data_IF_921427477044
#
_entry.id   IF_921427477044
#
_cell.length_a   1.000
_cell.length_b   1.000
_cell.length_c   1.000
_cell.angle_alpha   90.00
_cell.angle_beta   90.00
_cell.angle_gamma   90.00
#
_symmetry.space_group_name_H-M   'P 1'
#
loop_
_entity.id
_entity.type
_entity.pdbx_description
1 polymer ?
#
# COMPACT_ATOMS: atom_id res chain seq x y z
N UNK A 1 73.84 21.11 44.98
CA UNK A 1 71.94 20.73 45.08
C UNK A 1 71.09 21.45 44.35
N UNK A 2 70.45 20.43 43.48
CA UNK A 2 69.53 20.82 42.17
C UNK A 2 68.69 20.06 42.90
N UNK A 3 67.06 20.22 42.77
CA UNK A 3 66.14 20.12 42.84
C UNK A 3 65.10 19.77 41.51
N UNK A 4 64.89 18.23 41.20
CA UNK A 4 64.11 17.79 40.31
C UNK A 4 62.44 18.33 40.06
N UNK A 5 62.13 18.95 38.95
CA UNK A 5 61.03 19.23 38.69
C UNK A 5 60.38 18.16 37.82
N UNK A 6 59.10 17.58 38.89
CA UNK A 6 58.69 16.63 38.12
C UNK A 6 57.46 16.84 37.57
N UNK A 7 57.66 16.92 36.18
CA UNK A 7 56.32 17.17 35.67
C UNK A 7 55.11 16.13 35.05
N UNK A 8 54.11 16.75 36.10
CA UNK A 8 52.77 15.53 35.75
C UNK A 8 52.37 16.20 34.71
N UNK A 9 52.43 15.30 33.74
CA UNK A 9 51.41 14.68 32.23
C UNK A 9 49.77 14.50 32.59
N UNK A 10 48.96 15.55 32.45
CA UNK A 10 47.34 15.07 33.01
C UNK A 10 47.15 14.76 31.71
N UNK A 11 46.97 13.25 31.41
CA UNK A 11 46.24 12.85 29.99
C UNK A 11 44.76 12.88 29.90
N UNK A 12 44.25 13.74 29.62
CA UNK A 12 42.51 13.98 29.25
C UNK A 12 42.31 12.82 28.54
N UNK A 13 41.55 11.85 28.90
CA UNK A 13 41.13 11.49 28.22
C UNK A 13 39.59 11.99 27.75
N UNK A 14 39.14 12.38 26.20
CA UNK A 14 38.22 12.97 25.88
C UNK A 14 37.72 11.37 25.26
N UNK A 15 36.09 11.05 26.52
CA UNK A 15 35.24 10.57 25.59
C UNK A 15 34.74 11.04 24.98
N UNK A 16 34.63 11.26 23.83
CA UNK A 16 33.52 10.84 22.47
C UNK A 16 32.46 9.90 22.89
N UNK A 17 31.23 10.48 23.57
CA UNK A 17 30.15 10.30 23.60
C UNK A 17 29.45 10.01 22.22
N UNK A 18 29.69 9.31 21.27
CA UNK A 18 28.31 8.80 20.84
C UNK A 18 27.04 9.56 20.54
N UNK A 19 27.21 10.53 20.52
CA UNK A 19 25.19 11.09 20.74
C UNK A 19 24.67 10.50 19.59
N UNK A 20 24.10 9.25 19.14
CA UNK A 20 23.10 8.47 18.45
C UNK A 20 22.05 9.14 18.33
N UNK A 21 21.81 10.82 17.93
CA UNK A 21 20.67 11.23 17.78
C UNK A 21 19.24 10.21 16.83
N UNK A 22 18.26 10.09 17.71
CA UNK A 22 17.19 9.38 17.58
C UNK A 22 17.19 10.08 16.42
N UNK A 23 16.74 9.32 15.09
CA UNK A 23 16.44 9.68 13.96
C UNK A 23 15.32 9.81 13.82
N UNK A 24 14.62 11.45 13.87
CA UNK A 24 13.40 12.23 14.10
C UNK A 24 12.43 11.83 13.09
N UNK A 25 11.60 10.68 12.90
CA UNK A 25 10.73 10.58 11.79
C UNK A 25 9.44 11.92 12.11
N UNK A 26 9.33 12.56 11.39
CA UNK A 26 8.48 13.62 10.48
C UNK A 26 6.89 13.17 10.51
N UNK A 27 6.04 13.12 11.35
CA UNK A 27 4.51 12.51 11.14
C UNK A 27 3.78 13.73 11.09
N UNK A 28 2.95 14.48 9.88
CA UNK A 28 2.00 14.84 9.83
C UNK A 28 0.57 13.91 9.21
N UNK A 29 0.05 14.57 10.62
CA UNK A 29 -1.78 13.83 10.26
C UNK A 29 -2.68 13.99 10.06
N UNK A 30 -4.05 14.11 9.00
CA UNK A 30 -5.01 14.40 9.24
C UNK A 30 -4.85 15.41 8.13
N UNK A 31 -4.12 15.12 7.02
CA UNK A 31 -4.28 15.51 5.96
C UNK A 31 -5.06 15.76 4.65
N UNK A 32 -6.29 16.58 4.43
CA UNK A 32 -7.20 16.46 3.63
C UNK A 32 -6.80 16.89 2.18
N UNK A 33 -7.08 15.50 1.50
CA UNK A 33 -6.72 15.76 0.00
C UNK A 33 -8.02 15.82 -1.04
N UNK A 34 -8.88 15.87 -0.19
CA UNK A 34 -9.94 15.82 -0.99
C UNK A 34 -11.50 15.83 -0.08
N UNK A 35 -12.44 16.31 -0.49
CA UNK A 35 -13.66 16.51 0.48
C UNK A 35 -14.64 16.36 -0.62
N UNK A 36 -15.61 15.41 -0.26
CA UNK A 36 -17.09 14.92 -1.54
C UNK A 36 -17.97 15.17 -0.52
N UNK A 37 -18.85 16.12 -0.59
CA UNK A 37 -19.96 16.54 0.26
C UNK A 37 -19.42 17.05 1.37
N UNK A 38 -19.97 16.38 2.80
CA UNK A 38 -19.36 16.47 3.83
C UNK A 38 -18.40 15.45 4.18
N UNK A 39 -18.04 14.71 3.42
CA UNK A 39 -16.75 13.43 3.91
C UNK A 39 -15.85 13.86 3.23
N UNK A 40 -14.64 14.41 4.54
CA UNK A 40 -13.55 14.74 4.69
C UNK A 40 -12.65 13.87 4.40
N UNK A 41 -11.68 13.48 3.19
CA UNK A 41 -11.27 11.83 3.19
C UNK A 41 -9.59 12.72 3.27
N UNK A 42 -8.85 12.39 4.14
CA UNK A 42 -7.82 12.24 4.79
C UNK A 42 -6.43 11.29 4.29
N UNK A 43 -5.42 11.72 4.69
CA UNK A 43 -3.95 10.58 4.55
C UNK A 43 -3.14 11.58 5.95
N UNK A 44 -1.78 10.73 6.47
CA UNK A 44 -1.43 10.91 7.39
C UNK A 44 0.41 10.71 6.29
N UNK A 45 1.25 11.17 6.60
CA UNK A 45 2.38 11.58 6.00
C UNK A 45 3.33 11.13 6.94
N UNK A 46 4.17 9.96 6.79
CA UNK A 46 5.40 9.42 7.38
C UNK A 46 6.77 9.52 6.92
N UNK A 47 7.78 10.31 6.90
CA UNK A 47 8.52 11.08 6.34
C UNK A 47 10.31 10.31 7.17
N UNK A 48 11.01 10.30 6.48
CA UNK A 48 12.09 10.17 6.89
C UNK A 48 13.31 11.19 6.97
N UNK A 49 13.69 11.04 7.91
CA UNK A 49 14.49 12.69 8.33
C UNK A 49 15.40 13.33 7.20
N UNK A 50 15.66 12.32 6.43
CA UNK A 50 16.11 12.84 4.53
C UNK A 50 14.70 12.96 3.60
N UNK A 51 14.06 13.40 3.34
CA UNK A 51 12.90 13.45 2.48
C UNK A 51 13.54 13.68 1.17
N UNK A 52 14.91 14.27 0.93
CA UNK A 52 14.76 14.78 -0.63
C UNK A 52 15.41 13.19 -1.20
N UNK A 53 14.38 13.29 -2.88
CA UNK A 53 14.22 12.57 -3.20
C UNK A 53 13.99 10.93 -2.80
N UNK A 54 13.36 11.26 -1.34
CA UNK A 54 12.77 9.79 -0.56
C UNK A 54 11.60 9.06 -2.14
N UNK A 55 11.35 8.07 -2.30
CA UNK A 55 10.63 7.10 -2.69
C UNK A 55 9.14 6.86 -2.37
N UNK A 56 8.42 7.15 -2.46
CA UNK A 56 6.69 7.20 -2.07
C UNK A 56 6.01 6.14 -2.01
N UNK A 57 5.84 5.39 -0.85
CA UNK A 57 4.82 4.26 -0.94
C UNK A 57 3.58 4.43 -0.01
N UNK A 58 2.61 4.39 -0.86
CA UNK A 58 1.11 4.50 -0.64
C UNK A 58 0.06 3.52 -0.05
N UNK A 59 -0.04 3.14 1.58
CA UNK A 59 -0.65 2.11 2.21
C UNK A 59 -1.70 2.35 2.41
N UNK A 60 -2.81 1.81 2.08
CA UNK A 60 -4.46 1.36 2.06
C UNK A 60 -4.60 0.62 2.58
N UNK A 61 -5.56 0.78 3.78
CA UNK A 61 -5.94 -0.26 5.25
C UNK A 61 -6.75 -1.34 4.47
N UNK A 62 -7.05 -2.30 5.27
CA UNK A 62 -7.72 -3.17 4.91
C UNK A 62 -9.29 -3.15 5.55
N UNK A 63 -9.93 -4.20 5.95
CA UNK A 63 -11.21 -3.63 6.83
C UNK A 63 -12.39 -4.04 5.94
N UNK A 64 -12.64 -5.37 5.12
CA UNK A 64 -13.53 -5.30 4.18
C UNK A 64 -14.45 -4.30 3.81
N UNK A 65 -13.80 -2.93 3.15
CA UNK A 65 -13.89 -1.99 2.51
C UNK A 65 -14.96 -1.35 3.55
N UNK A 66 -15.66 -2.11 4.41
CA UNK A 66 -16.77 -0.71 5.76
C UNK A 66 -15.94 -0.52 7.12
N UNK A 67 -14.76 -1.13 7.42
CA UNK A 67 -14.29 -0.11 8.60
C UNK A 67 -12.71 -0.41 8.53
N UNK A 68 -12.08 0.59 9.58
CA UNK A 68 -10.57 1.08 9.35
C UNK A 68 -10.15 2.41 8.50
N UNK A 69 -9.12 2.66 8.47
CA UNK A 69 -8.45 4.07 8.62
C UNK A 69 -6.94 4.29 7.87
N UNK A 70 -6.75 5.23 7.44
CA UNK A 70 -5.14 5.81 7.88
C UNK A 70 -4.54 5.94 8.66
N UNK A 71 -5.06 5.38 10.48
CA UNK A 71 -4.09 5.20 10.84
C UNK A 71 -3.74 3.45 11.41
N UNK A 72 -4.22 2.66 10.58
CA UNK A 72 -3.79 1.44 10.55
C UNK A 72 -2.84 0.93 8.95
N UNK A 73 -1.55 1.96 9.62
CA UNK A 73 -0.31 2.20 8.60
C UNK A 73 0.08 0.87 9.30
N UNK A 74 0.56 -0.49 8.33
CA UNK A 74 1.53 -1.75 8.46
C UNK A 74 3.21 -1.73 8.05
N UNK A 75 3.35 -0.12 7.35
CA UNK A 75 4.67 -0.06 6.79
C UNK A 75 5.57 1.54 6.90
N UNK A 76 4.91 1.96 7.50
CA UNK A 76 5.69 3.25 8.68
C UNK A 76 6.99 3.22 9.16
N UNK A 77 7.39 1.71 9.25
CA UNK A 77 8.77 1.63 9.48
C UNK A 77 9.23 1.99 8.60
N UNK A 78 9.11 1.22 7.03
CA UNK A 78 10.06 2.16 5.81
C UNK A 78 10.71 3.48 5.93
N UNK A 79 9.67 4.30 7.08
CA UNK A 79 10.89 5.68 6.67
C UNK A 79 12.31 5.04 6.99
N UNK A 80 12.49 4.29 8.21
CA UNK A 80 13.98 4.11 8.94
C UNK A 80 14.92 3.56 7.48
N UNK A 81 14.41 3.28 6.87
CA UNK A 81 15.04 2.96 5.02
C UNK A 81 14.82 3.96 4.02
N UNK A 82 14.32 5.16 4.50
CA UNK A 82 14.61 6.43 3.44
C UNK A 82 13.32 6.16 3.05
N UNK A 83 12.27 5.67 2.93
CA UNK A 83 11.52 5.49 2.18
C UNK A 83 10.71 6.50 2.89
N UNK A 84 9.32 7.40 2.22
CA UNK A 84 8.07 8.05 3.05
C UNK A 84 6.79 7.56 2.39
N UNK A 85 5.99 7.43 3.24
CA UNK A 85 4.93 6.57 3.71
C UNK A 85 3.46 7.65 3.57
N UNK A 86 2.95 7.36 2.90
CA UNK A 86 1.39 8.40 2.97
C UNK A 86 0.64 7.09 3.17
N UNK A 87 -0.33 6.83 4.61
CA UNK A 87 -1.36 6.22 4.70
C UNK A 87 -2.70 6.73 4.31
N UNK A 88 -3.62 5.87 3.49
CA UNK A 88 -4.80 6.63 3.13
C UNK A 88 -5.94 6.51 3.93
N UNK A 89 -6.93 7.25 3.61
CA UNK A 89 -8.39 6.77 3.86
C UNK A 89 -9.17 6.60 2.55
N UNK A 90 -10.24 6.09 2.65
CA UNK A 90 -10.98 5.99 1.51
C UNK A 90 -12.27 5.84 2.16
N UNK A 91 -13.67 6.55 1.00
CA UNK A 91 -15.38 5.88 1.70
C UNK A 91 -15.24 4.72 1.62
N UNK A 92 -15.86 4.60 3.15
CA UNK A 92 -16.39 2.85 3.22
C UNK A 92 -17.73 2.57 2.32
N UNK A 93 -17.94 1.24 2.66
CA UNK A 93 -19.10 1.17 1.38
C UNK A 93 -20.66 1.37 2.19
N UNK A 94 -20.87 2.28 3.02
CA UNK A 94 -22.00 2.21 4.09
C UNK A 94 -21.95 3.84 3.30
N UNK A 95 -20.92 4.83 2.60
CA UNK A 95 -21.03 5.73 2.53
C UNK A 95 -21.24 6.21 0.91
N UNK A 96 -20.16 5.24 0.09
CA UNK A 96 -20.74 5.08 -1.15
C UNK A 96 -20.23 3.58 -1.80
N UNK A 97 -20.80 2.77 -2.94
CA UNK A 97 -20.65 1.98 -3.48
C UNK A 97 -19.32 2.21 -3.93
N UNK A 98 -18.74 0.69 -4.98
CA UNK A 98 -17.63 0.93 -5.63
C UNK A 98 -18.72 1.32 -7.24
N UNK A 99 -17.66 2.32 -7.82
CA UNK A 99 -15.85 2.08 -7.77
C UNK A 99 -15.63 3.71 -7.09
N UNK A 100 -16.66 4.48 -6.17
CA UNK A 100 -16.06 5.10 -4.78
C UNK A 100 -14.58 4.87 -3.95
N UNK A 101 -14.26 3.74 -3.92
CA UNK A 101 -13.48 3.52 -2.96
C UNK A 101 -11.86 3.50 -3.93
N UNK A 102 -12.21 3.10 -4.96
CA UNK A 102 -10.81 2.95 -5.88
C UNK A 102 -10.47 4.75 -6.35
N UNK A 103 -11.68 5.19 -6.65
CA UNK A 103 -11.29 6.40 -6.99
C UNK A 103 -11.02 7.84 -6.28
N UNK A 104 -11.59 7.28 -4.71
CA UNK A 104 -10.65 8.17 -3.45
C UNK A 104 -9.48 7.91 -3.35
N UNK A 105 -8.90 6.24 -3.56
CA UNK A 105 -7.13 6.09 -3.57
C UNK A 105 -6.62 6.81 -4.83
N UNK A 106 -6.87 6.49 -5.90
CA UNK A 106 -6.26 7.33 -7.29
C UNK A 106 -6.57 8.78 -7.11
N UNK A 107 -7.48 9.59 -6.30
CA UNK A 107 -7.92 10.94 -6.35
C UNK A 107 -6.57 11.07 -5.23
N UNK A 108 -6.26 9.98 -3.58
CA UNK A 108 -4.90 10.37 -3.19
C UNK A 108 -3.51 10.60 -3.68
N UNK A 109 -3.74 9.44 -4.67
CA UNK A 109 -2.10 9.55 -5.58
C UNK A 109 -1.93 10.71 -6.74
N UNK A 110 -2.98 10.95 -7.60
CA UNK A 110 -2.48 12.41 -7.60
C UNK A 110 -2.56 13.66 -7.32
N UNK A 111 -3.34 13.55 -6.19
CA UNK A 111 -2.69 14.80 -4.24
C UNK A 111 -1.30 14.80 -4.29
N UNK A 112 -1.14 13.81 -4.06
CA UNK A 112 0.49 13.42 -3.36
C UNK A 112 1.33 13.77 -4.63
N UNK A 113 1.46 13.70 -6.10
CA UNK A 113 2.28 14.21 -6.64
C UNK A 113 2.05 15.50 -6.72
N UNK A 114 0.75 15.89 -6.76
CA UNK A 114 0.38 17.63 -7.10
C UNK A 114 1.38 18.48 -5.81
N UNK A 115 1.33 17.29 -4.54
CA UNK A 115 1.93 18.47 -3.52
C UNK A 115 3.57 17.63 -2.87
N UNK A 116 4.20 16.61 -3.97
CA UNK A 116 5.09 16.17 -3.33
C UNK A 116 6.79 17.17 -3.26
N UNK A 117 7.02 18.50 -3.96
CA UNK A 117 7.49 19.26 -3.65
C UNK A 117 7.45 20.34 -1.72
N UNK A 118 6.07 20.24 -1.88
CA UNK A 118 5.62 20.60 -0.48
C UNK A 118 6.36 19.33 0.16
N UNK A 119 6.67 18.49 0.78
CA UNK A 119 6.41 17.51 1.37
C UNK A 119 8.33 16.90 1.39
N UNK A 120 8.51 17.37 -0.26
CA UNK A 120 10.06 16.90 -0.06
C UNK A 120 10.42 15.23 -0.40
N UNK A 121 9.26 14.85 -0.73
CA UNK A 121 9.52 13.25 -1.35
C UNK A 121 9.27 13.57 -2.81
N UNK A 122 9.94 12.15 -3.71
CA UNK A 122 10.00 11.96 -5.07
C UNK A 122 8.40 11.28 -5.43
N UNK A 123 7.95 11.25 -6.62
CA UNK A 123 6.84 10.42 -7.50
C UNK A 123 6.88 10.49 -8.57
N UNK A 124 8.07 9.96 -8.99
CA UNK A 124 8.20 9.45 -10.81
C UNK A 124 8.19 8.04 -9.77
N UNK A 125 8.88 7.49 -9.00
CA UNK A 125 8.18 5.79 -8.77
C UNK A 125 7.66 6.50 -7.02
N UNK A 126 5.79 5.58 -7.45
CA UNK A 126 5.24 5.34 -6.39
C UNK A 126 4.87 3.87 -6.35
N UNK A 127 5.17 3.87 -5.14
CA UNK A 127 4.76 2.46 -5.05
C UNK A 127 3.45 2.16 -4.05
N UNK A 128 2.40 1.18 -4.61
CA UNK A 128 1.05 1.27 -3.85
C UNK A 128 0.96 -0.08 -3.31
N UNK A 129 0.49 -0.23 -1.59
CA UNK A 129 0.85 -1.35 -0.70
C UNK A 129 -0.97 -1.13 -0.17
N UNK A 130 -1.31 -2.38 0.20
CA UNK A 130 -2.65 -2.61 1.10
C UNK A 130 -2.69 -4.20 1.82
N UNK A 131 -3.59 -4.21 2.69
CA UNK A 131 -3.98 -5.44 3.21
C UNK A 131 -5.39 -5.75 3.05
N UNK A 132 -5.64 -6.87 2.60
CA UNK A 132 -7.26 -7.40 2.62
C UNK A 132 -7.76 -6.59 1.77
N UNK A 133 -9.00 -5.56 1.72
CA UNK A 133 -9.36 -5.25 1.33
C UNK A 133 -8.88 -3.92 0.89
N UNK A 134 -7.34 -3.71 1.44
CA UNK A 134 -6.39 -2.40 0.79
C UNK A 134 -5.40 -3.31 -0.45
N UNK A 135 -5.53 -4.39 -0.05
CA UNK A 135 -4.55 -5.10 -1.34
C UNK A 135 -5.20 -5.22 -2.52
N UNK A 136 -6.70 -5.43 -2.39
CA UNK A 136 -7.64 -5.23 -3.27
C UNK A 136 -7.70 -3.78 -3.90
N UNK A 137 -7.93 -3.15 -3.51
CA UNK A 137 -7.76 -1.54 -4.10
C UNK A 137 -6.07 -1.67 -4.21
N UNK A 138 -5.51 -1.75 -4.06
CA UNK A 138 -4.36 -1.69 -4.57
C UNK A 138 -3.69 -2.58 -5.94
N UNK A 139 -4.01 -3.59 -6.01
CA UNK A 139 -4.20 -4.69 -7.32
C UNK A 139 -4.82 -3.72 -8.07
N UNK A 140 -6.17 -3.01 -8.10
CA UNK A 140 -7.04 -2.20 -8.96
C UNK A 140 -6.35 -1.19 -9.40
N UNK A 141 -5.31 -0.06 -8.36
CA UNK A 141 -5.02 0.73 -8.78
C UNK A 141 -3.92 0.59 -9.88
N UNK A 142 -3.39 -0.47 -9.64
CA UNK A 142 -1.86 -0.82 -10.63
C UNK A 142 -2.24 -1.44 -11.83
N UNK A 143 -3.44 -2.50 -11.91
CA UNK A 143 -4.08 -3.18 -13.39
C UNK A 143 -5.24 -2.31 -13.97
N UNK A 144 -5.68 -1.18 -13.43
CA UNK A 144 -6.10 -0.07 -14.07
C UNK A 144 -5.98 1.38 -14.09
N UNK A 145 -4.85 1.55 -14.53
CA UNK A 145 -3.99 2.31 -15.44
C UNK A 145 -4.94 3.18 -16.41
N UNK A 146 -5.10 4.29 -16.47
CA UNK A 146 -5.62 4.63 -17.85
C UNK A 146 -6.59 3.94 -18.38
N UNK A 147 -7.49 3.40 -17.28
CA UNK A 147 -9.12 2.92 -17.85
C UNK A 147 -10.03 4.57 -17.21
N UNK A 148 -10.42 5.29 -17.76
CA UNK A 148 -11.22 6.42 -17.52
C UNK A 148 -12.12 6.09 -17.03
N UNK A 149 -13.36 4.70 -17.02
CA UNK A 149 -14.03 4.53 -15.99
C UNK A 149 -14.31 4.45 -14.49
N UNK A 150 -12.80 4.12 -14.25
CA UNK A 150 -12.02 3.73 -12.98
C UNK A 150 -11.35 4.43 -12.21
N UNK A 151 -10.84 5.90 -12.80
CA UNK A 151 -10.14 6.78 -12.57
C UNK A 151 -10.43 8.26 -11.66
N UNK A 152 -11.98 7.95 -11.88
CA UNK A 152 -12.76 8.73 -11.51
C UNK A 152 -11.96 10.71 -11.03
N UNK A 153 -12.48 11.55 -10.29
CA UNK A 153 -12.32 12.82 -10.25
C UNK A 153 -11.92 13.51 -9.10
N UNK A 154 -12.09 12.29 -7.99
CA UNK A 154 -12.19 12.54 -6.65
C UNK A 154 -11.23 13.69 -6.67
N UNK A 155 -10.54 15.05 -5.59
CA UNK A 155 -9.57 15.66 -5.01
C UNK A 155 -9.10 16.60 -6.62
N UNK A 156 -9.76 16.32 -7.33
CA UNK A 156 -8.79 16.84 -9.04
C UNK A 156 -7.68 16.58 -8.91
N UNK A 157 -6.88 17.75 -9.15
CA UNK A 157 -5.35 17.45 -9.86
C UNK A 157 -4.83 16.23 -11.07
N UNK A 158 -6.37 16.45 -11.88
CA UNK A 158 -6.52 15.94 -13.40
C UNK A 158 -5.47 16.10 -13.82
N UNK A 159 -4.64 16.69 -14.19
CA UNK A 159 -3.03 16.82 -15.09
C UNK A 159 -2.02 15.58 -14.48
N UNK A 160 -2.56 15.12 -13.03
CA UNK A 160 -1.24 14.43 -12.66
C UNK A 160 -1.98 13.09 -12.44
N UNK A 161 -1.30 12.10 -13.03
CA UNK A 161 -1.29 10.47 -13.45
C UNK A 161 -1.55 9.71 -11.61
N UNK A 162 -2.54 8.90 -12.10
CA UNK A 162 -2.76 7.79 -10.86
C UNK A 162 -1.63 6.68 -10.68
N UNK A 163 -1.10 6.17 -11.56
CA UNK A 163 -0.28 5.27 -11.98
C UNK A 163 0.47 4.87 -11.18
N UNK A 164 0.83 3.72 -10.81
CA UNK A 164 2.26 3.64 -10.08
C UNK A 164 2.99 2.48 -10.69
N UNK A 165 3.93 2.04 -10.27
CA UNK A 165 5.58 1.66 -10.18
C UNK A 165 5.81 0.16 -10.02
N UNK A 166 5.19 -0.01 -8.67
CA UNK A 166 4.69 -1.40 -8.48
C UNK A 166 3.77 -1.70 -7.30
N UNK A 167 3.12 -2.83 -6.98
CA UNK A 167 2.37 -3.09 -6.75
C UNK A 167 2.70 -4.11 -4.90
N UNK A 168 2.30 -3.95 -3.88
CA UNK A 168 2.30 -4.99 -2.55
C UNK A 168 0.95 -5.18 -2.24
N UNK A 169 0.91 -6.38 -2.67
CA UNK A 169 -0.68 -6.98 -2.39
C UNK A 169 -0.61 -8.16 -0.57
N UNK A 170 -0.74 -7.66 0.44
CA UNK A 170 -1.27 -8.74 1.52
C UNK A 170 -2.49 -8.93 1.83
N UNK A 171 -2.31 -10.42 0.98
CA UNK A 171 -4.04 -10.92 1.03
C UNK A 171 -5.17 -10.67 0.64
N UNK A 172 -5.05 -9.44 -0.06
CA UNK A 172 -6.32 -9.16 -0.80
C UNK A 172 -7.13 -10.46 -2.03
N UNK A 173 -8.63 -9.81 -1.94
CA UNK A 173 -9.24 -10.81 -3.18
C UNK A 173 -9.11 -10.50 -4.37
N UNK A 174 -8.64 -10.65 -5.95
CA UNK A 174 -8.25 -10.50 -6.54
C UNK A 174 -9.26 -10.28 -7.85
N UNK A 175 -10.31 -11.22 -7.60
CA UNK A 175 -11.09 -11.72 -8.46
C UNK A 175 -12.69 -12.29 -8.11
N UNK A 176 -13.85 -11.25 -7.97
CA UNK A 176 -14.97 -11.23 -7.09
C UNK A 176 -15.56 -12.46 -7.84
N UNK A 177 -15.40 -12.81 -9.08
CA UNK A 177 -16.23 -13.79 -10.23
C UNK A 177 -15.53 -15.18 -9.37
N UNK A 178 -14.62 -15.68 -9.51
CA UNK A 178 -14.03 -16.67 -8.68
C UNK A 178 -14.58 -16.98 -7.35
N UNK A 179 -14.41 -15.71 -6.52
CA UNK A 179 -14.59 -15.78 -5.19
C UNK A 179 -16.14 -15.92 -4.77
N UNK A 180 -17.16 -15.31 -5.55
CA UNK A 180 -18.46 -16.01 -6.46
C UNK A 180 -18.85 -17.33 -6.29
N UNK A 181 -18.17 -18.10 -6.94
CA UNK A 181 -17.98 -19.41 -6.90
C UNK A 181 -17.47 -19.98 -5.66
N UNK A 182 -15.72 -19.44 -5.25
CA UNK A 182 -14.73 -20.63 -4.46
C UNK A 182 -15.59 -20.36 -2.58
N UNK A 183 -15.96 -18.80 -2.48
CA UNK A 183 -16.37 -18.35 -1.25
C UNK A 183 -17.76 -17.51 -1.55
N UNK A 184 -19.07 -18.16 -1.68
CA UNK A 184 -20.38 -17.47 -1.90
C UNK A 184 -21.17 -16.81 -0.93
N UNK A 185 -20.53 -17.62 0.56
CA UNK A 185 -21.07 -16.68 1.18
C UNK A 185 -20.58 -15.30 1.70
N UNK A 186 -19.58 -15.16 1.03
CA UNK A 186 -18.70 -13.78 1.38
C UNK A 186 -18.73 -13.33 0.23
N UNK A 187 -19.29 -13.22 -0.93
CA UNK A 187 -19.49 -12.31 -2.14
C UNK A 187 -20.99 -12.65 -2.58
N UNK A 188 -22.01 -13.14 -2.26
CA UNK A 188 -23.38 -13.50 -3.01
C UNK A 188 -24.21 -13.45 -1.77
N UNK A 189 -24.02 -13.86 -0.80
CA UNK A 189 -25.07 -13.13 0.54
C UNK A 189 -25.41 -12.09 0.95
N UNK A 190 -26.48 -11.46 1.28
CA UNK A 190 -26.80 -10.23 1.66
C UNK A 190 -26.18 -10.12 2.88
N UNK A 191 -25.56 -8.72 3.07
CA UNK A 191 -24.31 -8.49 4.21
C UNK A 191 -23.39 -8.68 4.17
N UNK A 192 -22.96 -9.81 3.30
CA UNK A 192 -21.41 -10.06 3.22
C UNK A 192 -21.03 -8.88 2.61
N UNK A 193 -19.24 -8.74 2.90
CA UNK A 193 -18.50 -7.70 2.58
C UNK A 193 -18.38 -6.93 0.81
N UNK A 194 -18.32 -8.15 0.36
CA UNK A 194 -18.97 -8.21 -1.61
C UNK A 194 -19.86 -7.76 -1.38
N UNK A 195 -21.12 -8.23 -1.43
CA UNK A 195 -22.49 -7.70 -1.57
C UNK A 195 -22.74 -6.51 -1.47
N UNK A 196 -22.41 -6.02 0.20
CA UNK A 196 -22.02 -4.36 0.82
C UNK A 196 -21.34 -3.29 -0.05
N UNK A 197 -20.23 -4.09 -0.84
CA UNK A 197 -19.22 -3.31 -2.15
C UNK A 197 -20.09 -2.91 -2.60
N UNK A 198 -20.66 -3.76 -3.63
CA UNK A 198 -20.98 -3.98 -4.98
C UNK A 198 -22.33 -3.32 -5.23
N UNK A 199 -23.25 -3.27 -3.76
CA UNK A 199 -24.89 -3.17 -3.65
C UNK A 199 -25.47 -4.18 -4.07
N UNK A 200 -25.00 -5.40 -3.63
CA UNK A 200 -25.68 -6.87 -4.27
C UNK A 200 -24.45 -7.75 -4.91
N UNK A 201 -24.77 -9.35 -4.57
CA UNK A 201 -24.22 -10.22 -4.84
C UNK A 201 -22.96 -10.51 -6.15
N UNK A 202 -22.06 -11.03 -5.84
CA UNK A 202 -21.67 -10.84 -7.33
C UNK A 202 -21.47 -11.88 -8.22
N UNK A 203 -22.76 -12.61 -7.75
CA UNK A 203 -23.37 -14.14 -9.18
C UNK A 203 -24.56 -13.39 -9.34
N UNK A 204 -24.79 -11.83 -9.00
CA UNK A 204 -26.12 -11.29 -9.85
C UNK A 204 -25.45 -10.02 -10.63
N UNK A 205 -24.68 -9.06 -9.83
CA UNK A 205 -24.07 -8.33 -10.41
C UNK A 205 -22.31 -7.99 -11.18
N UNK A 206 -22.55 -9.42 -12.18
CA UNK A 206 -21.93 -9.85 -13.01
C UNK A 206 -20.26 -8.94 -13.61
N UNK A 207 -20.97 -7.84 -14.49
CA UNK A 207 -20.18 -6.83 -14.75
C UNK A 207 -19.30 -5.84 -13.71
N UNK A 208 -20.24 -5.61 -12.75
CA UNK A 208 -19.60 -4.71 -11.81
C UNK A 208 -18.53 -5.70 -10.74
N UNK A 209 -18.61 -6.84 -10.76
CA UNK A 209 -17.86 -7.77 -10.02
C UNK A 209 -16.47 -7.99 -11.00
N UNK A 210 -16.53 -8.10 -12.19
CA UNK A 210 -15.60 -8.23 -13.21
C UNK A 210 -14.84 -6.41 -12.82
N UNK A 211 -15.50 -5.73 -13.00
CA UNK A 211 -14.65 -4.58 -12.85
C UNK A 211 -14.30 -4.07 -11.89
N UNK A 212 -14.35 -4.39 -10.63
CA UNK A 212 -14.10 -4.49 -9.15
C UNK A 212 -13.47 -5.84 -9.29
N UNK A 213 -12.43 -6.64 -10.06
CA UNK A 213 -11.29 -7.27 -10.03
C UNK A 213 -10.09 -7.19 -10.83
N UNK A 214 -9.19 -7.14 -9.88
CA UNK A 214 -7.79 -6.28 -10.69
C UNK A 214 -7.52 -7.65 -11.81
N UNK A 215 -8.03 -8.93 -11.36
CA UNK A 215 -7.27 -10.21 -11.92
C UNK A 215 -7.85 -9.96 -14.03
N UNK A 216 -9.47 -9.33 -13.69
CA UNK A 216 -10.06 -8.99 -15.28
C UNK A 216 -9.56 -8.09 -15.87
N UNK A 217 -8.54 -6.91 -15.21
CA UNK A 217 -7.96 -5.60 -15.98
C UNK A 217 -6.18 -5.85 -16.57
N UNK A 218 -5.94 -7.08 -15.84
CA UNK A 218 -4.30 -7.26 -16.43
C UNK A 218 -3.63 -7.48 -17.82
N UNK A 219 -3.48 -6.33 -17.93
CA UNK A 219 -2.62 -5.91 -19.62
C UNK A 219 -1.10 -6.59 -19.46
N UNK A 220 -0.08 -6.28 -20.83
CA UNK A 220 0.96 -6.50 -20.50
C UNK A 220 1.85 -5.45 -20.09
N UNK A 221 1.51 -4.09 -19.89
CA UNK A 221 2.06 -3.12 -19.15
C UNK A 221 1.94 -2.66 -17.73
N UNK A 222 1.46 -3.79 -17.17
CA UNK A 222 0.89 -3.97 -15.69
C UNK A 222 2.29 -3.96 -14.78
N UNK A 223 2.50 -3.36 -13.48
CA UNK A 223 3.49 -3.08 -13.03
C UNK A 223 4.36 -3.91 -12.58
N UNK A 224 5.23 -4.44 -11.10
CA UNK A 224 5.46 -5.82 -11.12
C UNK A 224 4.67 -5.98 -9.64
N UNK A 225 4.42 -6.56 -9.35
CA UNK A 225 3.59 -7.33 -8.23
C UNK A 225 4.13 -8.21 -6.85
N UNK A 226 3.90 -8.05 -5.78
CA UNK A 226 4.30 -8.68 -5.07
C UNK A 226 3.54 -9.07 -3.82
N UNK A 227 3.15 -9.88 -3.65
CA UNK A 227 1.98 -10.85 -3.31
C UNK A 227 2.20 -11.38 -1.45
N UNK A 228 1.82 -11.27 -0.32
CA UNK A 228 2.43 -12.27 0.73
C UNK A 228 0.65 -12.93 1.07
N UNK A 229 0.53 -14.24 1.63
CA UNK A 229 -0.74 -14.98 1.48
C UNK A 229 -0.44 -15.93 2.56
N UNK A 230 -1.62 -15.95 3.42
CA UNK A 230 -1.59 -16.97 4.36
C UNK A 230 -2.05 -18.68 3.89
N UNK A 231 -1.89 -19.24 3.33
CA UNK A 231 -2.14 -21.11 3.15
C UNK A 231 -3.40 -21.24 3.82
N UNK A 232 -3.43 -20.81 5.39
CA UNK A 232 -4.83 -21.19 5.96
C UNK A 232 -5.81 -20.12 6.13
N UNK A 233 -5.76 -19.07 5.34
CA UNK A 233 -6.51 -17.74 5.10
C UNK A 233 -8.07 -18.47 4.66
N UNK A 234 -8.86 -18.30 5.86
CA UNK A 234 -10.60 -18.87 5.26
C UNK A 234 -11.33 -17.32 4.98
N UNK A 235 -10.77 -16.43 4.99
CA UNK A 235 -11.36 -14.76 5.06
C UNK A 235 -11.30 -14.73 3.71
N UNK A 236 -9.80 -15.23 3.01
CA UNK A 236 -9.64 -14.97 1.59
C UNK A 236 -9.02 -15.97 1.07
N UNK A 237 -9.95 -16.69 0.52
CA UNK A 237 -8.64 -17.92 0.07
C UNK A 237 -7.50 -17.85 -1.08
N UNK A 238 -6.70 -18.33 -0.57
CA UNK A 238 -5.64 -18.08 -1.33
C UNK A 238 -5.68 -18.26 -3.03
N UNK A 239 -6.64 -19.25 -3.44
CA UNK A 239 -6.55 -18.89 -4.81
C UNK A 239 -7.19 -17.60 -5.64
N UNK A 240 -6.99 -16.76 -4.73
CA UNK A 240 -7.39 -15.44 -5.27
C UNK A 240 -5.75 -14.82 -5.74
N UNK A 241 -4.74 -15.17 -4.81
CA UNK A 241 -3.59 -14.46 -4.83
C UNK A 241 -3.08 -15.71 -6.12
N UNK A 242 -3.28 -16.96 -6.36
CA UNK A 242 -2.83 -17.63 -7.12
C UNK A 242 -3.36 -17.52 -8.52
N UNK A 243 -4.50 -17.10 -8.90
CA UNK A 243 -5.56 -16.61 -10.15
C UNK A 243 -4.90 -15.70 -10.55
N UNK A 244 -4.71 -14.28 -9.39
CA UNK A 244 -3.52 -13.30 -10.48
C UNK A 244 -2.13 -13.32 -10.73
N UNK A 245 -1.42 -14.19 -9.83
CA UNK A 245 -0.05 -14.64 -10.08
C UNK A 245 -0.11 -15.69 -11.69
N UNK A 246 -1.17 -16.67 -11.79
CA UNK A 246 -0.96 -17.01 -13.00
C UNK A 246 -1.43 -16.60 -14.20
N UNK A 247 -2.16 -15.27 -14.58
CA UNK A 247 -2.44 -13.81 -15.07
C UNK A 247 -1.03 -13.23 -15.31
N UNK A 248 -0.72 -13.04 -14.29
CA UNK A 248 0.84 -12.10 -14.60
C UNK A 248 1.83 -12.63 -15.07
N UNK A 249 2.18 -14.60 -14.82
CA UNK A 249 2.93 -15.03 -15.48
C UNK A 249 2.32 -15.62 -16.87
N UNK A 250 1.42 -15.77 -16.84
CA UNK A 250 1.16 -15.60 -18.37
C UNK A 250 1.48 -15.03 -19.45
N UNK A 251 1.08 -13.45 -18.89
CA UNK A 251 1.74 -12.28 -19.70
C UNK A 251 3.38 -12.17 -19.54
N UNK A 252 4.25 -12.98 -19.10
CA UNK A 252 5.53 -12.09 -19.05
C UNK A 252 5.85 -11.10 -17.80
N UNK A 253 4.85 -11.26 -17.07
CA UNK A 253 5.02 -9.92 -15.97
C UNK A 253 5.96 -10.36 -14.61
N UNK A 254 6.44 -9.20 -14.39
CA UNK A 254 7.24 -9.45 -12.87
C UNK A 254 6.12 -10.10 -11.68
N UNK A 255 6.08 -11.14 -10.91
CA UNK A 255 5.38 -11.30 -10.14
C UNK A 255 6.05 -12.37 -8.88
N UNK A 256 6.09 -11.92 -7.88
CA UNK A 256 6.63 -12.44 -6.51
C UNK A 256 5.06 -13.05 -5.44
N UNK A 257 5.17 -14.22 -5.42
CA UNK A 257 3.98 -14.64 -3.93
C UNK A 257 4.59 -15.32 -3.37
N UNK A 258 4.85 -15.16 -2.15
CA UNK A 258 5.10 -15.18 -1.05
C UNK A 258 3.37 -16.03 -0.03
N UNK A 259 3.76 -17.31 -0.20
CA UNK A 259 3.27 -18.21 0.71
C UNK A 259 3.60 -17.89 2.02
N UNK A 260 2.63 -17.62 3.36
CA UNK A 260 3.07 -17.93 4.80
C UNK A 260 2.08 -19.10 5.39
N UNK A 261 3.37 -20.10 5.77
CA UNK A 261 2.66 -21.58 5.61
C UNK A 261 2.17 -21.50 7.61
N UNK A 262 1.20 -22.22 7.49
CA UNK A 262 0.20 -22.40 8.85
C UNK A 262 -0.31 -21.06 9.08
N UNK A 263 -0.33 -19.54 8.27
CA UNK A 263 -0.77 -18.25 8.66
C UNK A 263 -2.46 -18.17 7.84
N UNK A 264 -3.07 -17.36 8.59
CA UNK A 264 -4.59 -17.16 8.37
C UNK A 264 -4.33 -15.86 7.55
N UNK A 265 -5.72 -15.38 7.86
CA UNK A 265 -5.55 -14.28 7.21
C UNK A 265 -5.51 -12.95 8.38
N UNK A 266 -4.06 -12.10 7.83
CA UNK A 266 -3.04 -11.22 8.73
C UNK A 266 -2.13 -11.42 9.73
N UNK A 267 -2.12 -10.84 10.64
CA UNK A 267 -1.26 -11.12 11.96
C UNK A 267 0.47 -10.08 11.74
N UNK A 268 0.59 -9.92 12.76
CA UNK A 268 1.94 -9.32 12.92
C UNK A 268 2.78 -10.26 11.99
N UNK A 269 3.39 -11.13 11.58
CA UNK A 269 3.96 -12.27 10.88
C UNK A 269 4.29 -11.69 9.27
N UNK A 270 3.19 -10.94 8.89
CA UNK A 270 3.23 -10.48 6.98
C UNK A 270 4.27 -9.02 7.34
N UNK A 271 4.58 -8.73 8.28
CA UNK A 271 4.78 -7.43 8.36
C UNK A 271 6.29 -7.46 9.03
N UNK A 272 6.90 -8.78 9.59
CA UNK A 272 7.99 -8.71 10.17
C UNK A 272 9.02 -9.45 9.69
N UNK A 273 10.36 -9.60 10.44
CA UNK A 273 11.64 -10.73 9.95
C UNK A 273 11.73 -10.56 8.73
N UNK A 274 11.65 -11.72 7.59
CA UNK A 274 12.35 -11.90 6.80
C UNK A 274 11.04 -11.11 5.54
N UNK A 275 9.55 -11.03 5.57
CA UNK A 275 8.87 -10.47 5.19
C UNK A 275 9.47 -8.97 4.96
N UNK A 276 9.66 -8.56 5.61
CA UNK A 276 10.39 -7.09 5.92
C UNK A 276 11.65 -7.02 4.66
N UNK A 277 12.54 -8.33 4.75
CA UNK A 277 13.52 -7.76 3.78
C UNK A 277 12.84 -8.55 2.33
N UNK A 278 11.61 -9.22 1.91
CA UNK A 278 11.56 -9.15 0.60
C UNK A 278 10.90 -7.99 0.63
N UNK A 279 10.22 -7.36 1.04
CA UNK A 279 9.56 -5.78 0.70
C UNK A 279 10.80 -4.83 0.31
N UNK A 280 12.20 -5.20 1.17
CA UNK A 280 13.08 -3.77 1.06
C UNK A 280 13.56 -4.51 -0.89
N UNK A 281 14.00 -5.64 -0.55
CA UNK A 281 14.71 -6.29 -1.79
C UNK A 281 13.63 -5.75 -2.81
N UNK A 282 12.35 -6.04 -3.00
CA UNK A 282 11.41 -5.74 -3.84
C UNK A 282 10.80 -3.93 -4.39
N UNK A 283 10.91 -3.73 -3.59
CA UNK A 283 11.48 -1.96 -3.39
C UNK A 283 12.63 -1.69 -4.39
N UNK A 284 13.73 -2.25 -3.80
CA UNK A 284 15.18 -1.81 -4.46
C UNK A 284 15.65 -2.39 -5.97
N UNK A 285 14.93 -3.43 -6.37
CA UNK A 285 14.34 -3.75 -7.28
C UNK A 285 13.67 -2.57 -8.59
N UNK A 286 12.64 -3.02 -8.23
CA UNK A 286 11.79 -1.80 -9.08
C UNK A 286 12.04 -0.07 -9.24
N UNK A 287 12.79 -0.04 -8.34
CA UNK A 287 13.03 1.21 -8.05
C UNK A 287 14.43 2.12 -8.94
N UNK A 288 15.67 0.30 -8.95
CA UNK A 288 16.75 0.40 -9.60
C UNK A 288 16.63 0.40 -11.18
N UNK A 289 16.15 -0.60 -11.56
CA UNK A 289 15.13 -0.96 -12.95
C UNK A 289 14.75 -0.12 -13.63
N UNK A 290 14.86 1.32 -13.37
CA UNK A 290 14.15 2.31 -14.00
C UNK A 290 14.87 3.60 -14.08
N UNK A 291 16.19 3.85 -13.03
CA UNK A 291 17.43 5.01 -12.75
C UNK A 291 18.16 4.37 -14.64
#
# INVERSE_FOLDING_TARGET
MHPHLITFITVINFLLLNLCSAETVKNIKDIEFAKIKDHSLKLDLYLPEKTEKSALVVWIHGGGWQKGSKKDCKLDWLTEHGYSVASISYRLSQVAKFPAQLHDCKGAIRWLRANSSKYGFETTHIVVAGSSAGGHLAALIGTTSGNEQLEGDVGGNLSQPSSVSAIIDYYGPTDFILRSKTQPSRANEVGSVVYNLLGGGADKKVELAKLASAAHHVTNDDPPLLIFHGDEDKTVLIDQSEAITKIYKSKGLSVQMNVLSGKKHGGADFYQGENRQRVLKFLDEVLKAKS
#
